data_IF_803667073369
#
_entry.id   IF_803667073369
#
_cell.length_a   1.000
_cell.length_b   1.000
_cell.length_c   1.000
_cell.angle_alpha   90.00
_cell.angle_beta   90.00
_cell.angle_gamma   90.00
#
_symmetry.space_group_name_H-M   'P 1'
#
loop_
_entity.id
_entity.type
_entity.pdbx_description
1 polymer ?
#
# COMPACT_ATOMS: atom_id res chain seq x y z
N UNK A 1 30.82 -17.63 24.17
CA UNK A 1 29.44 -17.45 24.02
C UNK A 1 29.06 -16.07 23.68
N UNK A 2 29.82 -15.90 21.78
CA UNK A 2 29.61 -14.89 20.74
C UNK A 2 29.67 -15.30 19.35
N UNK A 3 29.40 -16.57 19.37
CA UNK A 3 29.62 -16.83 17.68
C UNK A 3 28.18 -17.15 17.13
N UNK A 4 27.08 -17.03 17.98
CA UNK A 4 25.80 -17.56 17.65
C UNK A 4 25.10 -16.38 17.16
N UNK A 5 25.50 -15.48 18.26
CA UNK A 5 24.54 -13.52 17.98
C UNK A 5 24.70 -13.59 16.41
N UNK A 6 26.43 -13.48 16.26
CA UNK A 6 26.70 -13.07 14.73
C UNK A 6 26.19 -13.84 13.75
N UNK A 7 26.02 -14.57 13.75
CA UNK A 7 25.69 -15.84 12.68
C UNK A 7 24.19 -15.54 12.04
N UNK A 8 23.21 -15.55 13.79
CA UNK A 8 21.80 -15.14 12.99
C UNK A 8 21.88 -13.59 12.58
N UNK A 9 22.60 -12.58 13.19
CA UNK A 9 22.42 -11.20 12.63
C UNK A 9 22.70 -11.30 11.12
N UNK A 10 23.86 -11.84 10.69
CA UNK A 10 24.39 -12.07 9.34
C UNK A 10 23.29 -12.51 8.45
N UNK A 11 22.70 -13.53 8.98
CA UNK A 11 21.62 -14.80 8.42
C UNK A 11 20.06 -13.57 7.77
N UNK A 12 20.04 -12.58 9.21
CA UNK A 12 18.97 -11.78 9.06
C UNK A 12 18.73 -10.92 8.02
N UNK A 13 20.31 -10.60 7.84
CA UNK A 13 20.67 -9.22 7.12
C UNK A 13 21.00 -9.78 5.90
N UNK A 14 21.09 -10.95 5.13
CA UNK A 14 21.43 -11.62 3.89
C UNK A 14 19.87 -12.10 3.60
N UNK A 15 18.63 -12.28 4.33
CA UNK A 15 17.22 -12.59 4.02
C UNK A 15 16.65 -11.28 3.87
N UNK A 16 17.12 -10.43 4.24
CA UNK A 16 16.56 -8.92 3.85
C UNK A 16 17.30 -8.05 2.88
N UNK A 17 18.59 -8.78 2.24
CA UNK A 17 19.64 -8.68 0.69
C UNK A 17 18.48 -9.23 -0.37
N UNK A 18 18.23 -10.79 -0.28
CA UNK A 18 17.42 -11.51 -1.05
C UNK A 18 16.18 -11.20 -1.36
N UNK A 19 15.16 -10.84 -0.18
CA UNK A 19 13.80 -10.41 -0.36
C UNK A 19 13.49 -8.75 -0.63
N UNK A 20 12.79 -8.57 -2.26
CA UNK A 20 12.28 -7.24 -2.20
C UNK A 20 11.35 -6.83 -1.09
N UNK A 21 11.68 -5.43 -0.39
CA UNK A 21 10.92 -4.39 0.56
C UNK A 21 9.16 -4.85 0.24
N UNK A 22 8.09 -4.81 0.91
CA UNK A 22 7.00 -4.42 0.83
C UNK A 22 6.65 -3.50 0.73
N UNK A 23 6.26 -2.10 0.12
CA UNK A 23 5.34 -1.32 0.34
C UNK A 23 3.73 -1.54 0.23
N UNK A 24 3.01 -0.68 0.87
CA UNK A 24 1.47 -0.45 0.65
C UNK A 24 1.48 0.66 0.43
N UNK A 25 -0.04 0.40 -0.92
CA UNK A 25 -0.30 1.53 -2.06
C UNK A 25 -1.37 1.76 -1.53
N UNK A 26 -1.85 2.96 -1.07
CA UNK A 26 -3.07 3.61 -0.84
C UNK A 26 -3.80 3.77 -2.04
N UNK A 27 -5.25 4.02 -2.35
CA UNK A 27 -6.11 4.02 -2.81
C UNK A 27 -5.91 5.85 -3.56
N UNK A 28 -5.24 6.82 -2.93
CA UNK A 28 -5.15 8.26 -3.43
C UNK A 28 -3.98 7.69 -4.30
N UNK A 29 -2.64 7.21 -4.06
CA UNK A 29 -1.46 7.53 -5.42
C UNK A 29 -2.09 6.53 -6.27
N UNK A 30 -2.66 5.64 -6.28
CA UNK A 30 -3.13 4.69 -7.37
C UNK A 30 -3.67 5.86 -7.89
N UNK A 31 -4.40 6.70 -7.46
CA UNK A 31 -5.87 7.28 -8.47
C UNK A 31 -4.77 8.45 -8.38
N UNK A 32 -3.43 9.36 -8.20
CA UNK A 32 -2.82 10.50 -8.81
C UNK A 32 -2.01 9.68 -9.59
N UNK A 33 -1.54 8.39 -9.63
CA UNK A 33 -1.32 8.10 -10.48
C UNK A 33 -1.50 8.31 -12.13
N UNK A 34 -2.95 7.73 -12.15
CA UNK A 34 -3.33 7.53 -13.44
C UNK A 34 -4.49 8.85 -13.50
N UNK A 35 -4.48 9.76 -12.96
CA UNK A 35 -5.45 11.15 -13.03
C UNK A 35 -4.69 11.82 -14.38
N UNK A 36 -5.78 12.19 -15.08
CA UNK A 36 -5.40 13.59 -16.09
C UNK A 36 -4.59 14.55 -14.98
N UNK A 37 -3.89 15.53 -16.14
CA UNK A 37 -2.74 16.17 -15.18
C UNK A 37 -3.94 17.30 -14.69
N UNK A 38 -2.83 18.00 -13.67
CA UNK A 38 -4.02 18.81 -12.60
C UNK A 38 -2.99 20.18 -13.02
N UNK A 39 -3.72 21.07 -13.67
CA UNK A 39 -3.19 22.66 -13.49
C UNK A 39 -3.38 23.34 -12.13
N UNK A 40 -4.26 22.50 -10.77
CA UNK A 40 -3.37 23.16 -9.50
C UNK A 40 -2.70 22.68 -9.21
N UNK A 41 -1.61 23.29 -8.84
CA UNK A 41 -0.17 23.04 -8.46
C UNK A 41 0.18 21.96 -7.45
N UNK A 42 0.00 22.03 -6.46
CA UNK A 42 -0.68 21.05 -5.44
C UNK A 42 -0.93 19.32 -5.89
N UNK A 43 -1.48 19.26 -6.39
CA UNK A 43 -2.68 18.33 -7.42
C UNK A 43 -1.32 17.39 -7.95
N UNK A 44 -1.01 18.79 -8.90
CA UNK A 44 0.33 18.02 -9.88
C UNK A 44 1.49 17.75 -9.36
N UNK A 45 1.88 17.91 -7.83
CA UNK A 45 3.01 17.48 -7.60
C UNK A 45 3.08 16.77 -6.78
N UNK A 46 1.61 16.03 -6.56
CA UNK A 46 1.27 14.86 -5.66
C UNK A 46 1.14 13.78 -6.68
N UNK A 47 0.56 14.31 -7.71
CA UNK A 47 1.00 13.12 -9.36
C UNK A 47 2.40 12.88 -9.51
N UNK A 48 2.94 14.07 -9.95
CA UNK A 48 4.30 13.63 -10.01
C UNK A 48 4.73 12.62 -9.08
N UNK A 49 5.01 13.26 -7.87
CA UNK A 49 5.23 12.20 -6.63
C UNK A 49 5.12 10.86 -6.93
N UNK A 50 3.77 10.65 -7.09
CA UNK A 50 2.85 9.40 -7.89
C UNK A 50 3.77 8.03 -8.68
N UNK A 51 3.48 9.23 -9.95
CA UNK A 51 4.50 8.69 -10.87
C UNK A 51 6.17 8.37 -10.73
N UNK A 52 6.94 9.09 -10.45
CA UNK A 52 8.26 9.18 -9.89
C UNK A 52 8.23 7.84 -9.35
N UNK A 53 7.41 7.53 -8.23
CA UNK A 53 7.33 6.33 -7.20
C UNK A 53 7.26 4.83 -8.13
N UNK A 54 6.31 5.04 -8.98
CA UNK A 54 5.72 4.01 -9.84
C UNK A 54 7.36 3.48 -11.23
N UNK A 55 7.72 5.03 -11.22
CA UNK A 55 8.82 4.51 -12.54
C UNK A 55 10.42 4.33 -11.74
N UNK A 56 10.45 4.75 -10.77
CA UNK A 56 12.10 4.70 -10.06
C UNK A 56 11.89 3.35 -9.01
N UNK A 57 10.84 2.67 -9.05
CA UNK A 57 10.79 2.01 -7.59
C UNK A 57 9.79 0.18 -7.71
N UNK A 58 8.67 0.51 -8.82
CA UNK A 58 8.60 -1.14 -8.74
C UNK A 58 9.41 -2.09 -9.41
N UNK A 59 10.64 -2.09 -9.65
CA UNK A 59 11.27 -2.99 -9.51
C UNK A 59 12.55 -3.38 -8.42
N UNK A 60 11.93 -2.56 -7.31
CA UNK A 60 12.82 -1.95 -6.43
C UNK A 60 11.99 -3.13 -4.92
N UNK A 61 10.57 -2.82 -5.32
CA UNK A 61 9.87 -3.02 -3.96
C UNK A 61 9.04 -4.31 -4.64
N UNK A 62 7.97 -4.92 -3.62
CA UNK A 62 6.82 -5.53 -3.94
C UNK A 62 6.05 -4.54 -3.43
N UNK A 63 5.28 -3.62 -4.57
CA UNK A 63 4.09 -2.67 -4.22
C UNK A 63 2.65 -4.15 -4.01
N UNK A 64 1.96 -3.50 -2.53
CA UNK A 64 1.18 -4.50 -2.10
C UNK A 64 0.15 -3.67 -1.74
N UNK A 65 -1.77 -4.30 -2.00
CA UNK A 65 -2.92 -3.44 -1.85
C UNK A 65 -3.67 -4.38 -0.62
N UNK A 66 -4.45 -3.65 -0.23
CA UNK A 66 -5.17 -4.32 0.62
C UNK A 66 -6.85 -4.89 -0.64
N UNK A 67 -7.50 -5.57 0.27
CA UNK A 67 -8.89 -5.54 -0.42
C UNK A 67 -9.97 -3.99 -0.49
N UNK A 68 -9.45 -3.40 0.10
CA UNK A 68 -10.56 -2.34 0.56
C UNK A 68 -10.20 -1.36 -0.53
N UNK A 69 -8.49 -1.16 -0.68
CA UNK A 69 -8.28 -0.39 -1.57
C UNK A 69 -8.40 -0.97 -2.99
N UNK A 70 -8.40 -2.07 -3.29
CA UNK A 70 -9.15 -2.43 -4.58
C UNK A 70 -10.68 -1.82 -4.57
N UNK A 71 -11.30 -2.31 -3.81
CA UNK A 71 -12.66 -1.60 -3.60
C UNK A 71 -12.79 0.02 -3.74
N UNK A 72 -12.35 0.72 -3.30
CA UNK A 72 -12.01 1.88 -3.21
C UNK A 72 -11.99 2.48 -4.83
N UNK A 73 -10.74 1.52 -5.47
CA UNK A 73 -10.41 2.03 -6.81
C UNK A 73 -11.20 1.89 -8.11
N UNK A 74 -12.05 0.83 -7.70
CA UNK A 74 -13.22 0.43 -8.89
C UNK A 74 -14.75 1.48 -8.67
N UNK A 75 -14.66 2.29 -7.49
CA UNK A 75 -15.66 3.13 -7.69
C UNK A 75 -15.40 4.81 -8.36
N UNK A 76 -17.06 4.89 -9.14
CA UNK A 76 -16.62 6.42 -9.39
C UNK A 76 -16.97 6.68 -11.34
N UNK A 77 -15.85 7.01 -11.81
CA UNK A 77 -15.97 7.51 -13.28
C UNK A 77 -15.47 5.74 -13.79
N UNK A 78 -16.21 4.98 -14.72
CA UNK A 78 -15.45 4.10 -15.41
C UNK A 78 -14.48 3.77 -15.95
N UNK A 79 -14.17 4.82 -16.76
CA UNK A 79 -13.04 4.96 -17.38
C UNK A 79 -11.87 4.86 -16.31
N UNK A 80 -12.02 6.07 -15.26
CA UNK A 80 -10.96 5.95 -14.65
C UNK A 80 -10.74 5.05 -13.01
N UNK A 81 -11.96 4.51 -12.94
CA UNK A 81 -12.02 3.12 -12.48
C UNK A 81 -11.16 1.65 -13.13
N UNK A 82 -10.95 2.01 -14.45
CA UNK A 82 -10.26 0.33 -15.70
C UNK A 82 -9.52 1.03 -15.28
N UNK A 83 -8.72 2.14 -15.58
CA UNK A 83 -6.97 2.31 -15.40
C UNK A 83 -6.55 2.81 -14.30
N UNK A 84 -7.05 2.43 -12.99
CA UNK A 84 -6.53 2.15 -11.79
C UNK A 84 -6.22 0.81 -11.82
N UNK A 85 -7.48 -0.05 -11.91
CA UNK A 85 -7.85 -1.30 -11.61
C UNK A 85 -6.30 -2.15 -12.39
N UNK A 86 -6.24 -1.30 -13.80
CA UNK A 86 -5.14 -2.23 -14.95
C UNK A 86 -4.09 -1.86 -14.48
N UNK A 87 -3.59 -0.60 -13.31
CA UNK A 87 -2.25 -0.11 -12.80
C UNK A 87 -2.40 -1.24 -11.73
N UNK A 88 -2.88 -1.73 -11.22
CA UNK A 88 -2.80 -2.89 -9.74
C UNK A 88 -2.75 -4.01 -10.25
N UNK A 89 -3.21 -4.39 -11.50
CA UNK A 89 -3.84 -5.84 -12.00
C UNK A 89 -2.11 -7.23 -11.67
N UNK A 90 -1.38 -6.82 -11.81
CA UNK A 90 -0.25 -7.48 -11.40
C UNK A 90 0.13 -7.31 -10.24
N UNK A 91 -0.54 -6.74 -8.67
CA UNK A 91 -0.21 -6.19 -7.61
C UNK A 91 -0.31 -7.47 -6.60
N UNK A 92 0.35 -7.71 -5.43
CA UNK A 92 -0.60 -8.66 -4.52
C UNK A 92 -0.81 -8.18 -3.71
N UNK A 93 -2.58 -8.53 -3.62
CA UNK A 93 -3.63 -8.25 -2.71
C UNK A 93 -3.18 -9.11 -1.54
N UNK A 94 -3.35 -8.18 -0.08
CA UNK A 94 -3.02 -9.06 1.11
C UNK A 94 -4.21 -9.74 1.06
N UNK A 95 -4.03 -10.66 2.13
CA UNK A 95 -4.91 -11.41 2.41
C UNK A 95 -5.73 -10.95 4.10
N UNK A 96 -6.76 -11.28 3.71
CA UNK A 96 -7.56 -10.59 5.75
C UNK A 96 -7.34 -12.23 6.41
N UNK A 97 -6.93 -11.61 7.46
CA UNK A 97 -6.79 -12.88 8.26
C UNK A 97 -7.35 -13.02 9.47
N UNK A 98 -8.11 -13.76 10.68
CA UNK A 98 -8.56 -13.01 11.69
C UNK A 98 -7.51 -12.22 13.05
N UNK A 99 -6.66 -11.91 12.75
CA UNK A 99 -6.10 -11.28 13.66
C UNK A 99 -5.80 -10.01 13.46
N UNK A 100 -6.49 -9.56 11.98
CA UNK A 100 -6.40 -8.27 11.16
C UNK A 100 -7.88 -7.84 11.97
N UNK A 101 -9.06 -8.38 12.02
CA UNK A 101 -10.20 -8.50 12.75
C UNK A 101 -10.16 -8.00 13.97
N UNK A 102 -9.28 -8.47 14.80
CA UNK A 102 -9.12 -8.73 16.49
C UNK A 102 -8.21 -7.15 16.32
N UNK A 103 -7.79 -6.72 15.67
CA UNK A 103 -6.62 -5.65 15.82
C UNK A 103 -7.67 -4.20 15.16
N UNK A 104 -8.06 -4.41 13.87
CA UNK A 104 -9.32 -3.49 13.75
C UNK A 104 -10.33 -2.84 14.84
N UNK A 105 -11.05 -4.32 15.84
CA UNK A 105 -11.67 -4.00 16.74
C UNK A 105 -11.01 -3.15 18.04
N UNK A 106 -9.95 -3.67 18.03
CA UNK A 106 -9.01 -2.76 19.20
C UNK A 106 -8.61 -1.80 19.01
N UNK A 107 -8.81 -1.12 17.34
CA UNK A 107 -8.21 0.06 17.03
C UNK A 107 -9.61 1.27 17.35
N UNK A 108 -10.58 0.04 16.88
CA UNK A 108 -12.10 1.40 17.27
C UNK A 108 -12.41 1.23 18.69
N UNK A 109 -12.21 0.35 19.73
CA UNK A 109 -12.52 0.56 21.51
C UNK A 109 -11.65 1.07 21.94
N UNK A 110 -10.26 1.10 21.59
CA UNK A 110 -9.20 2.07 21.73
C UNK A 110 -9.48 3.98 21.47
N UNK A 111 -10.95 3.89 20.47
CA UNK A 111 -10.61 5.22 20.40
C UNK A 111 -9.66 5.64 19.25
N UNK A 112 -8.29 4.70 18.70
CA UNK A 112 -7.74 5.18 17.67
C UNK A 112 -8.12 5.30 16.49
N UNK A 113 -9.25 4.73 16.09
CA UNK A 113 -9.81 4.86 15.09
C UNK A 113 -11.52 5.45 15.22
N UNK A 114 -12.18 6.68 14.93
CA UNK A 114 -13.34 6.94 15.70
C UNK A 114 -14.48 5.67 14.45
N UNK A 115 -15.78 5.33 15.69
CA UNK A 115 -16.40 4.30 15.09
C UNK A 115 -16.90 4.62 13.69
N UNK A 116 -17.02 5.91 13.19
CA UNK A 116 -17.58 6.47 12.04
C UNK A 116 -16.94 6.76 10.88
N UNK A 117 -15.70 5.94 10.96
CA UNK A 117 -14.51 5.64 10.30
C UNK A 117 -13.51 3.90 10.47
N UNK A 118 -15.10 3.43 9.80
CA UNK A 118 -14.17 1.95 9.89
C UNK A 118 -12.72 1.03 8.84
N UNK A 119 -13.59 1.97 7.95
CA UNK A 119 -12.86 1.38 6.73
C UNK A 119 -11.34 2.09 7.32
N UNK A 120 -11.28 2.45 7.84
CA UNK A 120 -10.14 3.84 7.95
C UNK A 120 -8.91 2.32 9.03
N UNK A 121 -10.01 1.76 9.81
CA UNK A 121 -9.23 0.63 10.87
C UNK A 121 -9.08 -0.53 10.00
N UNK A 122 -9.47 -0.60 8.49
CA UNK A 122 -9.70 -2.05 7.62
C UNK A 122 -8.12 -2.08 6.97
N UNK A 123 -7.48 -0.34 6.83
CA UNK A 123 -6.66 -0.10 5.43
C UNK A 123 -4.89 -1.24 5.98
#
# INVERSE_FOLDING_TARGET
>A
MGKIQFESSRFFMLKYLTIKPRVYIESTVISYLVARPSNNPILAARQRASQQLWENYTDKFEFVISPIVRDEIRQGDPTAAQQRLDVVSSLTILEVSPDMDMLMEKLLDSGAVPRNSVFDAQR
#
